data_IF_776538303773
#
_entry.id   IF_776538303773
#
_cell.length_a   1.000
_cell.length_b   1.000
_cell.length_c   1.000
_cell.angle_alpha   90.00
_cell.angle_beta   90.00
_cell.angle_gamma   90.00
#
_symmetry.space_group_name_H-M   'P 1'
#
loop_
_entity.id
_entity.type
_entity.pdbx_description
1 polymer ?
#
# COMPACT_ATOMS: atom_id res chain seq x y z
N UNK A 1 -24.04 0.60 36.84
CA UNK A 1 -22.86 1.57 36.04
C UNK A 1 -22.88 2.97 37.17
N UNK A 2 -21.87 3.50 37.33
CA UNK A 2 -21.60 5.07 37.68
C UNK A 2 -22.37 5.86 36.94
N UNK A 3 -23.47 6.38 37.78
CA UNK A 3 -24.03 7.89 37.28
C UNK A 3 -23.18 8.69 37.18
N UNK A 4 -23.33 10.12 36.53
CA UNK A 4 -22.79 10.64 35.95
C UNK A 4 -23.76 11.87 35.47
N UNK A 5 -23.36 13.25 36.59
CA UNK A 5 -24.07 14.16 36.77
C UNK A 5 -24.38 15.50 35.25
N UNK A 6 -22.82 15.18 34.34
CA UNK A 6 -22.61 15.65 32.84
C UNK A 6 -21.53 14.97 32.55
N UNK A 7 -21.11 15.09 31.08
CA UNK A 7 -20.16 15.07 30.11
C UNK A 7 -19.03 15.10 30.44
N UNK A 8 -18.72 16.18 31.32
CA UNK A 8 -17.90 17.06 31.59
C UNK A 8 -17.17 16.20 32.44
N UNK A 9 -17.83 15.58 33.66
CA UNK A 9 -17.68 14.16 35.02
C UNK A 9 -17.30 12.96 34.32
N UNK A 10 -18.32 12.77 33.16
CA UNK A 10 -18.08 11.48 32.66
C UNK A 10 -16.57 11.42 31.93
N UNK A 11 -16.02 12.47 31.35
CA UNK A 11 -14.76 12.61 30.68
C UNK A 11 -13.64 12.97 31.53
N UNK A 12 -13.77 13.87 32.44
CA UNK A 12 -12.76 13.67 33.52
C UNK A 12 -12.52 12.28 34.50
N UNK A 13 -13.76 11.32 34.27
CA UNK A 13 -13.41 9.75 35.02
C UNK A 13 -13.44 8.50 34.08
N UNK A 14 -13.29 8.78 33.07
CA UNK A 14 -13.08 8.33 32.12
C UNK A 14 -11.41 7.36 31.38
N UNK A 15 -11.54 5.87 32.23
CA UNK A 15 -10.31 5.89 31.99
C UNK A 15 -10.06 4.93 30.88
N UNK A 16 -9.45 5.30 29.98
CA UNK A 16 -9.11 4.53 28.73
C UNK A 16 -8.10 3.42 28.22
N UNK A 17 -7.40 3.09 29.79
CA UNK A 17 -6.32 2.30 30.48
C UNK A 17 -7.14 0.89 29.99
N UNK A 18 -8.83 0.85 30.43
CA UNK A 18 -8.84 -0.54 30.40
C UNK A 18 -9.20 -1.07 29.01
N UNK A 19 -9.01 -0.48 27.84
CA UNK A 19 -8.89 -0.84 26.46
C UNK A 19 -7.37 -1.29 26.30
N UNK A 20 -7.04 -2.28 25.14
CA UNK A 20 -6.13 -2.87 24.56
C UNK A 20 -5.77 -1.76 23.39
N UNK A 21 -4.52 -0.89 23.64
CA UNK A 21 -4.18 -0.29 22.55
C UNK A 21 -3.12 -0.88 21.29
N UNK A 22 -3.94 -0.88 20.37
CA UNK A 22 -3.20 -0.77 18.75
C UNK A 22 -2.49 -0.22 18.64
N UNK A 23 -1.46 0.34 17.50
CA UNK A 23 -0.69 0.65 16.93
C UNK A 23 -1.73 1.12 15.46
N UNK A 24 -1.53 2.41 14.65
CA UNK A 24 -1.78 2.60 13.33
C UNK A 24 -0.71 2.97 12.53
N UNK A 25 -0.84 2.77 11.24
CA UNK A 25 0.02 3.09 10.21
C UNK A 25 -0.65 3.60 9.08
N UNK A 26 0.02 4.02 8.23
CA UNK A 26 -0.40 4.15 6.73
C UNK A 26 0.98 4.06 6.03
N UNK A 27 0.24 3.33 4.72
CA UNK A 27 0.96 2.74 3.74
C UNK A 27 0.60 3.31 2.40
N UNK A 28 1.51 3.53 1.59
CA UNK A 28 1.35 4.28 0.46
C UNK A 28 1.64 3.55 -1.01
N UNK A 29 0.47 3.25 -1.94
CA UNK A 29 0.74 2.19 -3.18
C UNK A 29 0.87 3.59 -4.27
N UNK A 30 2.03 3.62 -4.53
CA UNK A 30 1.96 4.60 -5.37
C UNK A 30 2.50 3.55 -7.08
N UNK A 31 1.17 3.94 -7.90
CA UNK A 31 1.50 3.47 -9.35
C UNK A 31 1.75 4.87 -10.09
N UNK A 32 2.49 4.33 -11.73
CA UNK A 32 3.21 5.49 -12.73
C UNK A 32 2.74 4.49 -13.50
N UNK A 33 2.44 5.33 -14.70
CA UNK A 33 2.11 4.40 -16.13
C UNK A 33 2.77 5.58 -17.03
N UNK A 34 3.69 5.20 -17.53
CA UNK A 34 4.80 5.81 -18.44
C UNK A 34 4.96 5.19 -19.65
N UNK A 35 5.59 5.88 -21.07
CA UNK A 35 5.45 5.73 -22.01
C UNK A 35 7.12 5.05 -22.43
N UNK A 36 7.29 3.65 -22.90
CA UNK A 36 8.35 3.05 -23.58
C UNK A 36 9.00 3.70 -24.63
N UNK A 37 10.64 3.99 -24.31
CA UNK A 37 11.25 4.15 -25.71
C UNK A 37 11.03 3.64 -26.90
N UNK A 38 10.70 4.60 -28.22
CA UNK A 38 10.25 3.98 -28.90
C UNK A 38 11.42 3.61 -29.98
N UNK A 39 11.50 2.39 -30.06
CA UNK A 39 12.93 1.58 -30.60
C UNK A 39 12.34 1.70 -32.14
N UNK A 40 11.34 2.15 -32.79
CA UNK A 40 10.01 1.89 -34.03
C UNK A 40 9.33 2.79 -33.86
N UNK A 41 9.01 3.75 -34.97
CA UNK A 41 8.20 5.17 -35.01
C UNK A 41 6.65 4.24 -35.93
N UNK A 42 6.48 2.61 -36.19
CA UNK A 42 5.72 2.08 -36.79
C UNK A 42 4.78 1.28 -35.19
N UNK A 43 5.68 1.34 -34.55
CA UNK A 43 4.77 0.50 -33.28
C UNK A 43 4.20 1.44 -32.06
N UNK A 44 3.06 0.88 -31.81
CA UNK A 44 2.52 1.50 -30.86
C UNK A 44 3.20 1.71 -29.43
N UNK A 45 3.26 2.68 -28.84
CA UNK A 45 4.00 3.01 -27.72
C UNK A 45 3.76 1.90 -26.78
N UNK A 46 4.91 1.18 -26.14
CA UNK A 46 4.68 -0.30 -24.62
C UNK A 46 4.52 0.79 -23.96
N UNK A 47 3.37 0.71 -22.97
CA UNK A 47 3.16 1.32 -21.95
C UNK A 47 3.59 0.64 -20.60
N UNK A 48 4.58 1.47 -19.86
CA UNK A 48 4.98 0.38 -18.83
C UNK A 48 3.96 0.63 -17.58
N UNK A 49 3.63 0.04 -16.67
CA UNK A 49 3.03 0.31 -15.16
C UNK A 49 3.80 0.06 -14.31
N UNK A 50 4.33 0.59 -13.33
CA UNK A 50 5.26 0.66 -12.49
C UNK A 50 4.82 1.02 -10.96
N UNK A 51 5.19 0.38 -10.18
CA UNK A 51 5.43 1.06 -8.34
C UNK A 51 6.26 1.40 -7.92
N UNK A 52 6.28 2.15 -7.04
CA UNK A 52 7.18 2.57 -6.29
C UNK A 52 7.56 1.53 -5.06
N UNK A 53 8.72 1.42 -4.83
CA UNK A 53 9.27 0.57 -3.62
C UNK A 53 10.27 1.26 -2.76
N UNK A 54 10.08 1.46 -1.34
CA UNK A 54 11.03 1.86 -0.62
C UNK A 54 11.43 0.45 -0.31
N UNK A 55 13.64 0.34 -0.07
CA UNK A 55 14.67 -0.52 1.13
C UNK A 55 14.70 -0.35 2.01
N UNK A 56 14.08 -1.40 2.92
CA UNK A 56 14.02 -0.92 4.56
C UNK A 56 15.71 -1.13 4.65
N UNK A 57 15.90 -0.40 4.87
CA UNK A 57 17.34 -0.33 6.59
C UNK A 57 17.04 -0.73 7.74
N UNK A 58 16.15 -0.69 8.38
CA UNK A 58 15.53 -1.39 9.61
C UNK A 58 14.84 -2.34 9.76
N UNK A 59 15.56 -3.42 11.04
CA UNK A 59 14.63 -4.43 11.24
C UNK A 59 12.99 -3.78 11.90
N UNK A 60 11.69 -4.68 11.71
CA UNK A 60 11.67 -6.07 10.69
C UNK A 60 12.08 -6.02 9.39
N UNK A 61 12.65 -7.01 8.85
CA UNK A 61 12.30 -7.54 7.26
C UNK A 61 13.64 -6.09 6.55
N UNK A 62 14.68 -5.60 7.52
CA UNK A 62 15.96 -5.08 7.21
C UNK A 62 16.17 -6.07 5.84
N UNK A 63 16.91 -5.04 4.34
CA UNK A 63 16.85 -5.31 3.00
C UNK A 63 15.95 -5.28 2.22
N UNK A 64 14.97 -5.62 2.84
CA UNK A 64 13.63 -6.14 2.08
C UNK A 64 12.81 -4.61 1.22
N UNK A 65 12.12 -4.89 0.43
CA UNK A 65 11.39 -3.74 -0.33
C UNK A 65 9.83 -3.50 0.02
N UNK A 66 9.67 -2.36 0.58
CA UNK A 66 8.25 -2.07 1.13
C UNK A 66 7.42 -0.84 0.44
N UNK A 67 6.44 -1.04 0.86
CA UNK A 67 5.58 0.04 0.24
C UNK A 67 6.43 1.18 1.24
N UNK A 68 6.35 3.02 1.04
CA UNK A 68 6.60 4.16 1.93
C UNK A 68 5.27 3.67 2.80
N UNK A 69 5.81 3.66 3.76
CA UNK A 69 4.84 3.25 5.10
C UNK A 69 5.61 3.99 6.47
N UNK A 70 4.21 3.99 8.00
CA UNK A 70 4.83 4.39 8.43
C UNK A 70 3.94 4.58 9.87
N UNK A 71 4.43 4.36 10.64
CA UNK A 71 3.35 5.02 12.22
C UNK A 71 2.58 6.50 12.17
N UNK A 72 1.57 6.64 12.56
CA UNK A 72 0.51 7.55 13.03
C UNK A 72 1.11 8.51 13.98
N UNK A 73 1.36 10.24 13.87
CA UNK A 73 1.05 10.92 15.31
C UNK A 73 -0.05 10.63 15.78
N UNK A 74 0.48 11.25 17.16
CA UNK A 74 -0.94 11.46 18.15
C UNK A 74 -1.90 12.55 17.62
N UNK A 75 -1.34 13.17 17.26
CA UNK A 75 -1.73 14.82 16.86
C UNK A 75 -1.92 15.08 15.49
N UNK A 76 -1.86 13.46 14.47
CA UNK A 76 -2.23 13.67 13.25
C UNK A 76 -3.39 13.29 12.54
N UNK A 77 -4.07 13.93 11.55
CA UNK A 77 -4.72 13.15 10.93
C UNK A 77 -4.33 12.15 9.46
N UNK A 78 -4.74 10.99 9.57
CA UNK A 78 -3.98 9.77 8.28
C UNK A 78 -3.80 10.34 7.62
N UNK A 79 -4.71 11.18 6.78
CA UNK A 79 -4.27 12.05 5.30
C UNK A 79 -2.68 12.58 5.67
N UNK A 80 -2.61 13.44 6.59
CA UNK A 80 -1.79 13.90 6.88
C UNK A 80 -0.37 13.11 7.03
N UNK A 81 -0.53 11.92 7.72
CA UNK A 81 0.26 11.11 7.92
C UNK A 81 0.62 10.89 6.56
N UNK A 82 -0.27 10.31 5.79
CA UNK A 82 0.42 9.93 4.82
C UNK A 82 0.87 10.49 3.58
N UNK A 83 0.95 12.23 3.52
CA UNK A 83 1.59 13.22 2.90
C UNK A 83 3.36 13.14 3.37
N UNK A 84 3.29 13.28 5.01
CA UNK A 84 4.19 13.37 5.69
C UNK A 84 4.86 12.07 5.32
N UNK A 85 4.84 10.85 5.61
CA UNK A 85 5.36 9.66 5.13
C UNK A 85 6.22 9.51 3.69
N UNK A 86 4.90 10.27 2.76
CA UNK A 86 5.51 10.00 1.43
C UNK A 86 6.78 11.23 0.72
N UNK A 87 6.69 12.40 1.33
CA UNK A 87 7.81 13.08 1.70
C UNK A 87 9.41 12.64 2.12
N UNK A 88 8.76 11.73 3.93
CA UNK A 88 10.17 11.45 4.15
C UNK A 88 10.79 10.01 3.48
N UNK A 89 9.91 8.98 3.23
CA UNK A 89 10.03 7.49 2.72
C UNK A 89 9.89 7.86 0.99
N UNK A 90 9.98 8.65 0.09
CA UNK A 90 10.38 8.91 -1.08
C UNK A 90 10.51 9.91 -1.89
N UNK A 91 10.52 10.93 -0.77
CA UNK A 91 10.88 12.54 -1.44
C UNK A 91 9.45 13.17 -2.16
N UNK A 92 8.29 12.16 -2.17
CA UNK A 92 7.28 13.27 -3.17
C UNK A 92 6.20 14.05 -2.23
N UNK A 93 6.10 15.15 -3.35
CA UNK A 93 4.91 15.38 -2.39
C UNK A 93 4.25 15.80 -3.28
N UNK A 94 2.46 16.77 -2.98
CA UNK A 94 1.77 17.24 -3.96
C UNK A 94 0.86 16.27 -4.73
N UNK A 95 1.03 15.49 -4.30
CA UNK A 95 -0.19 14.56 -5.07
C UNK A 95 -1.25 14.09 -4.64
N UNK A 96 -2.31 13.71 -5.28
CA UNK A 96 -3.85 13.17 -5.32
C UNK A 96 -3.74 11.42 -4.12
N UNK A 97 -4.14 11.66 -3.64
CA UNK A 97 -4.26 10.31 -2.21
C UNK A 97 -5.86 9.75 -2.22
N UNK A 98 -5.78 8.73 -2.68
CA UNK A 98 -7.04 7.97 -2.39
C UNK A 98 -7.15 6.93 -1.34
N UNK A 99 -8.16 6.68 -0.56
CA UNK A 99 -7.94 6.02 0.66
C UNK A 99 -7.85 4.11 -0.21
N UNK A 100 -7.31 3.13 -0.04
CA UNK A 100 -7.57 1.94 -1.02
C UNK A 100 -8.19 1.20 -0.03
N UNK A 101 -7.96 0.54 1.21
CA UNK A 101 -8.39 -0.10 2.05
C UNK A 101 -7.53 -0.45 3.31
N UNK A 102 -8.08 -0.86 4.28
CA UNK A 102 -8.10 -0.73 6.04
C UNK A 102 -7.29 -2.80 6.36
N UNK A 103 -6.23 -2.72 6.33
CA UNK A 103 -5.46 -3.61 6.64
C UNK A 103 -5.31 -4.50 8.14
N UNK A 104 -5.90 -4.73 8.83
CA UNK A 104 -6.38 -5.35 10.46
C UNK A 104 -5.89 -6.73 10.47
N UNK A 105 -5.21 -7.38 9.81
CA UNK A 105 -4.23 -8.95 10.48
C UNK A 105 -4.05 -8.77 11.79
N UNK A 106 -4.48 -9.47 13.09
CA UNK A 106 -3.82 -9.06 14.00
C UNK A 106 -2.57 -9.76 14.05
N UNK A 107 -2.06 -10.35 12.69
CA UNK A 107 -0.24 -11.15 12.84
C UNK A 107 0.42 -10.41 11.24
N UNK A 108 -0.25 -9.14 10.88
CA UNK A 108 0.54 -8.51 9.75
C UNK A 108 1.74 -7.72 10.31
N UNK A 109 2.23 -7.74 11.52
CA UNK A 109 3.06 -7.01 12.05
C UNK A 109 3.63 -8.03 13.46
N UNK A 110 5.34 -8.29 12.98
CA UNK A 110 5.49 -9.26 13.79
C UNK A 110 5.87 -8.49 15.67
N UNK A 111 6.05 -7.18 15.62
CA UNK A 111 6.08 -6.87 16.77
C UNK A 111 4.61 -6.41 17.50
N UNK A 112 3.92 -5.73 16.80
CA UNK A 112 2.82 -5.85 17.71
C UNK A 112 1.50 -5.66 16.69
N UNK A 113 0.42 -5.55 17.78
CA UNK A 113 -0.95 -4.95 17.06
C UNK A 113 -0.82 -3.85 16.44
N UNK A 114 -1.16 -4.05 14.83
CA UNK A 114 -0.96 -2.77 14.23
C UNK A 114 -2.34 -2.92 12.79
N UNK A 115 -2.44 -1.67 12.66
CA UNK A 115 -3.88 -1.67 12.15
C UNK A 115 -3.63 -0.78 10.81
N UNK A 116 -3.15 -1.23 9.36
CA UNK A 116 -2.34 0.03 8.63
C UNK A 116 -4.33 0.48 7.74
N UNK A 117 -4.19 1.83 7.45
CA UNK A 117 -4.81 2.21 6.41
C UNK A 117 -3.78 2.38 5.31
N UNK A 118 -4.19 2.10 4.15
CA UNK A 118 -3.38 2.32 2.49
C UNK A 118 -3.94 3.10 1.98
N UNK A 119 -3.08 3.95 1.29
CA UNK A 119 -3.68 5.04 0.28
C UNK A 119 -3.41 4.39 -0.95
N UNK A 120 -3.10 4.96 -1.98
CA UNK A 120 -2.94 4.65 -3.63
C UNK A 120 -3.35 6.33 -4.12
N UNK A 121 -2.17 6.10 -5.18
CA UNK A 121 -2.11 7.47 -6.36
C UNK A 121 -1.77 6.75 -7.43
N UNK A 122 -1.92 7.25 -8.51
CA UNK A 122 -1.59 6.91 -9.83
C UNK A 122 -0.88 8.38 -10.69
N UNK A 123 0.10 8.66 -10.87
CA UNK A 123 0.54 9.81 -11.31
C UNK A 123 1.39 9.46 -13.01
N UNK A 124 1.93 10.50 -13.32
CA UNK A 124 3.25 10.19 -14.52
C UNK A 124 4.30 10.35 -13.54
N UNK A 125 5.43 9.38 -13.46
CA UNK A 125 6.60 9.59 -12.46
C UNK A 125 7.25 10.02 -13.40
N UNK A 126 7.50 10.71 -14.94
CA UNK A 126 7.89 11.86 -15.58
C UNK A 126 7.70 13.21 -14.99
N UNK A 127 6.86 13.31 -14.25
CA UNK A 127 6.30 14.60 -13.91
C UNK A 127 6.64 15.32 -12.61
N UNK A 128 7.36 14.42 -12.07
CA UNK A 128 7.79 13.88 -10.63
C UNK A 128 9.15 15.51 -11.21
N UNK A 129 8.97 16.89 -9.99
CA UNK A 129 9.83 17.98 -10.59
C UNK A 129 11.27 17.81 -9.53
N UNK A 130 11.21 16.58 -8.73
CA UNK A 130 11.97 15.99 -7.35
C UNK A 130 12.87 14.72 -7.59
N UNK A 131 13.94 14.28 -7.72
CA UNK A 131 14.35 13.14 -7.43
C UNK A 131 13.69 11.92 -6.45
N UNK A 132 13.46 10.98 -6.60
CA UNK A 132 12.72 10.28 -5.68
C UNK A 132 13.92 9.82 -4.68
N UNK A 133 13.45 9.42 -3.03
CA UNK A 133 14.93 8.90 -2.63
C UNK A 133 15.55 7.90 -2.91
N UNK A 134 17.32 7.85 -2.24
CA UNK A 134 18.23 7.04 -2.73
C UNK A 134 17.80 5.47 -2.31
N UNK A 135 17.28 5.39 -1.20
CA UNK A 135 16.82 3.85 -0.99
C UNK A 135 15.32 3.42 -1.64
N UNK A 136 14.55 4.44 -2.78
CA UNK A 136 13.18 3.90 -3.22
C UNK A 136 14.06 3.32 -4.99
N UNK A 137 12.91 2.97 -5.36
CA UNK A 137 13.37 2.54 -6.57
C UNK A 137 11.71 2.23 -7.54
N UNK A 138 11.60 2.39 -9.22
CA UNK A 138 10.31 2.21 -9.70
C UNK A 138 10.63 1.01 -9.90
N UNK A 139 9.47 0.13 -9.93
CA UNK A 139 9.42 -2.22 -10.38
C UNK A 139 8.28 -1.81 -11.76
N UNK A 140 9.04 -2.42 -12.57
CA UNK A 140 7.65 -2.61 -13.70
C UNK A 140 6.80 -3.54 -12.95
N UNK A 141 5.37 -3.51 -13.42
CA UNK A 141 4.36 -4.35 -12.90
C UNK A 141 4.36 -5.26 -13.83
N UNK A 142 4.57 -6.79 -13.69
CA UNK A 142 3.87 -7.90 -14.52
C UNK A 142 2.78 -8.88 -13.83
N UNK A 143 1.47 -8.55 -14.03
CA UNK A 143 0.76 -9.88 -13.18
C UNK A 143 -0.14 -11.21 -14.32
N UNK A 144 0.27 -12.21 -13.86
CA UNK A 144 -0.78 -13.16 -14.42
C UNK A 144 -1.87 -13.25 -13.31
N UNK A 145 -3.04 -13.82 -14.10
CA UNK A 145 -3.95 -14.26 -13.15
C UNK A 145 -4.78 -15.17 -14.04
N UNK A 146 -4.86 -16.33 -12.82
CA UNK A 146 -6.24 -17.56 -13.44
C UNK A 146 -6.84 -17.30 -12.22
N UNK A 147 -7.65 -18.42 -12.39
CA UNK A 147 -9.50 -18.28 -11.69
C UNK A 147 -9.06 -18.30 -10.26
N UNK A 148 -7.46 -18.56 -9.58
CA UNK A 148 -7.58 -18.86 -8.08
C UNK A 148 -6.00 -17.92 -7.75
N UNK A 149 -5.24 -17.70 -8.58
CA UNK A 149 -3.95 -17.26 -8.26
C UNK A 149 -3.93 -16.10 -9.12
N UNK A 150 -3.28 -15.63 -8.24
CA UNK A 150 -2.48 -13.93 -9.36
C UNK A 150 -1.32 -13.81 -8.89
N UNK A 151 -0.11 -13.95 -9.43
CA UNK A 151 0.97 -14.38 -9.75
C UNK A 151 1.72 -12.51 -10.39
N UNK A 152 2.91 -11.92 -9.05
CA UNK A 152 2.74 -10.98 -9.86
C UNK A 152 4.67 -10.83 -9.64
N UNK A 153 5.35 -9.79 -10.54
CA UNK A 153 6.05 -9.93 -11.00
C UNK A 153 6.64 -8.45 -10.78
N UNK A 154 7.63 -7.81 -10.23
CA UNK A 154 7.96 -6.60 -9.76
C UNK A 154 9.55 -6.81 -10.32
N UNK A 155 9.97 -5.66 -11.38
CA UNK A 155 11.61 -5.84 -12.14
C UNK A 155 11.30 -4.51 -11.70
N UNK A 156 12.95 -4.25 -11.28
CA UNK A 156 13.21 -2.64 -11.97
C UNK A 156 14.87 -2.86 -12.58
N UNK A 157 15.43 -3.86 -13.34
CA UNK A 157 16.36 -4.08 -14.47
C UNK A 157 17.43 -4.49 -13.13
N UNK A 158 17.31 -4.36 -11.64
CA UNK A 158 18.44 -4.97 -11.17
C UNK A 158 18.08 -5.85 -10.40
N UNK A 159 16.98 -6.05 -9.68
CA UNK A 159 16.15 -6.72 -8.60
C UNK A 159 15.05 -7.35 -9.15
N UNK A 160 14.50 -8.34 -9.11
CA UNK A 160 13.49 -8.95 -9.47
C UNK A 160 12.69 -9.18 -8.32
N UNK A 161 11.36 -9.18 -8.25
CA UNK A 161 10.54 -9.44 -6.82
C UNK A 161 9.42 -10.85 -6.92
N UNK A 162 8.98 -11.18 -7.02
CA UNK A 162 8.06 -12.42 -7.23
C UNK A 162 7.56 -12.79 -6.21
N UNK A 163 5.88 -12.71 -5.70
CA UNK A 163 5.30 -13.70 -4.93
C UNK A 163 3.57 -13.69 -5.74
N UNK A 164 3.29 -14.57 -5.01
CA UNK A 164 1.79 -15.14 -5.08
C UNK A 164 0.27 -15.15 -4.09
N UNK A 165 -0.26 -14.98 -4.82
CA UNK A 165 -1.75 -14.48 -3.75
C UNK A 165 -2.43 -15.93 -4.39
N UNK A 166 -3.22 -16.56 -3.55
CA UNK A 166 -4.19 -16.98 -3.66
C UNK A 166 -5.56 -16.58 -3.78
N UNK A 167 -6.61 -16.37 -4.74
CA UNK A 167 -8.02 -15.87 -4.56
C UNK A 167 -8.47 -17.37 -3.37
N UNK A 168 -8.94 -16.71 -1.73
CA UNK A 168 -9.69 -17.67 -1.04
C UNK A 168 -11.41 -17.70 -1.28
N UNK A 169 -12.40 -18.24 -1.46
CA UNK A 169 -13.61 -18.15 -1.47
C UNK A 169 -14.06 -16.89 -1.53
N UNK A 170 -15.32 -16.28 -2.54
CA UNK A 170 -16.03 -15.02 -2.27
C UNK A 170 -16.15 -15.15 -0.50
N UNK A 171 -16.61 -14.15 0.02
CA UNK A 171 -17.25 -13.73 1.39
C UNK A 171 -18.82 -13.94 1.00
N UNK A 172 -19.73 -14.20 1.41
CA UNK A 172 -21.51 -14.00 0.73
C UNK A 172 -21.89 -13.07 1.69
N UNK A 173 -21.01 -11.92 2.67
CA UNK A 173 -21.57 -10.60 3.27
C UNK A 173 -20.99 -9.69 2.32
N UNK A 174 -19.83 -10.08 1.97
CA UNK A 174 -19.07 -8.67 1.21
C UNK A 174 -18.88 -8.85 0.29
N UNK A 175 -19.31 -9.76 -0.77
CA UNK A 175 -18.71 -9.83 -2.44
C UNK A 175 -17.31 -9.72 -2.39
N UNK A 176 -16.86 -9.98 -1.42
CA UNK A 176 -15.34 -9.71 -1.50
C UNK A 176 -14.61 -11.31 -1.67
N UNK A 177 -13.19 -11.50 -2.44
CA UNK A 177 -12.40 -12.57 -2.45
C UNK A 177 -11.73 -12.36 -1.05
N UNK A 178 -11.36 -13.62 -0.56
CA UNK A 178 -10.45 -13.11 0.86
C UNK A 178 -9.21 -14.00 -0.04
N UNK A 179 -8.17 -13.38 0.29
CA UNK A 179 -6.63 -13.20 -0.30
C UNK A 179 -5.88 -13.74 0.73
N UNK A 180 -4.86 -14.31 0.15
CA UNK A 180 -3.61 -14.87 0.98
C UNK A 180 -2.49 -15.43 0.64
N UNK A 181 -1.30 -14.77 1.33
CA UNK A 181 -0.29 -14.98 0.49
C UNK A 181 0.87 -16.31 0.03
N UNK A 182 0.74 -17.08 -1.21
CA UNK A 182 1.27 -18.44 -1.27
C UNK A 182 2.60 -18.14 -1.22
N UNK A 183 3.25 -17.36 -1.68
CA UNK A 183 4.84 -17.09 -2.30
C UNK A 183 4.84 -15.67 -1.98
N UNK A 184 6.35 -15.25 -1.42
CA UNK A 184 6.69 -14.15 -1.28
C UNK A 184 8.01 -14.10 -1.14
N UNK A 185 9.26 -13.40 -2.04
CA UNK A 185 10.39 -13.52 -1.29
C UNK A 185 11.32 -12.28 -0.99
N UNK A 186 11.09 -11.05 -1.47
CA UNK A 186 11.18 -10.24 -1.01
C UNK A 186 10.57 -8.80 -0.55
N UNK A 187 9.35 -8.77 -0.55
CA UNK A 187 8.92 -7.72 -0.15
C UNK A 187 8.35 -7.89 1.64
N UNK A 188 8.65 -6.58 2.00
CA UNK A 188 8.20 -7.22 3.97
C UNK A 188 6.48 -7.01 4.17
N UNK A 189 6.62 -7.25 4.93
CA UNK A 189 5.06 -7.79 5.94
C UNK A 189 3.68 -8.37 5.06
N UNK A 190 2.58 -7.93 5.03
CA UNK A 190 1.34 -8.24 4.03
C UNK A 190 1.84 -7.42 3.12
N UNK A 191 3.15 -6.33 2.70
CA UNK A 191 2.93 -5.33 1.51
C UNK A 191 2.05 -6.42 0.01
N UNK A 192 2.86 -7.35 0.04
CA UNK A 192 2.02 -8.33 -1.52
C UNK A 192 0.11 -8.32 -1.40
N UNK A 193 -0.31 -8.19 -0.49
CA UNK A 193 -1.74 -8.17 -0.53
C UNK A 193 -2.22 -6.53 -0.94
N UNK A 194 -1.47 -5.77 -0.09
CA UNK A 194 -1.90 -4.31 -0.79
C UNK A 194 -1.59 -3.76 -1.97
N UNK A 195 -0.46 -4.42 -2.21
CA UNK A 195 -0.52 -4.28 -3.77
C UNK A 195 -1.44 -5.28 -5.07
N UNK A 196 -1.64 -5.93 -4.29
CA UNK A 196 -2.98 -6.88 -5.63
C UNK A 196 -4.00 -6.21 -4.82
N UNK A 197 -4.70 -5.20 -4.03
CA UNK A 197 -5.69 -4.86 -3.91
C UNK A 197 -5.63 -3.51 -4.67
N UNK A 198 -4.47 -2.74 -4.57
CA UNK A 198 -4.44 -1.66 -5.89
C UNK A 198 -4.72 -1.98 -6.91
N UNK A 199 -3.60 -3.09 -7.13
CA UNK A 199 -3.88 -3.48 -9.06
C UNK A 199 -5.35 -3.53 -9.03
N UNK A 200 -6.11 -4.40 -8.42
CA UNK A 200 -7.48 -4.64 -8.48
C UNK A 200 -8.92 -3.72 -8.80
N UNK A 201 -8.46 -2.69 -7.40
CA UNK A 201 -9.23 -1.46 -7.56
C UNK A 201 -8.73 -0.73 -9.04
N UNK A 202 -7.66 -0.28 -9.59
CA UNK A 202 -7.62 -0.10 -11.05
C UNK A 202 -7.85 -0.62 -11.92
N UNK A 203 -7.54 -1.94 -12.25
CA UNK A 203 -8.19 -2.92 -12.86
C UNK A 203 -9.69 -2.30 -13.29
N UNK A 204 -10.61 -2.56 -11.77
CA UNK A 204 -12.20 -1.78 -11.79
C UNK A 204 -12.13 -0.65 -12.50
N UNK A 205 -11.28 -0.11 -11.93
CA UNK A 205 -11.96 1.96 -11.97
C UNK A 205 -11.62 1.26 -13.78
N UNK A 206 -10.75 1.33 -14.44
CA UNK A 206 -10.75 0.70 -15.80
C UNK A 206 -11.91 0.24 -16.71
N UNK A 207 -12.48 -0.53 -16.49
CA UNK A 207 -13.47 -1.31 -16.81
C UNK A 207 -14.95 -0.65 -16.53
N UNK A 208 -14.62 0.38 -15.66
CA UNK A 208 -16.31 0.67 -15.25
C UNK A 208 -16.22 2.27 -16.35
N UNK A 209 -15.25 2.96 -16.49
CA UNK A 209 -14.80 4.17 -17.30
C UNK A 209 -14.75 3.62 -18.70
N UNK A 210 -14.68 2.66 -19.38
CA UNK A 210 -14.64 2.30 -20.51
C UNK A 210 -15.68 1.88 -21.51
N UNK A 211 -16.80 2.35 -21.15
CA UNK A 211 -18.36 2.24 -21.59
C UNK A 211 -18.46 3.09 -22.36
#
# INVERSE_FOLDING_TARGET
>A
MKEYNSEEEFLKAYDSSVFEKLSMTTDILIFSVSDGLQENYRKLNKKYFSILLVKRDNYPFKDKWCLPGGFINIDEDLEDSAKRILVNEANIQDIYLEQLYTFGNPNRDPRMRVVSTSYMALIDKNTLNQEISSNASWFNVMVLEDEKIIDVILDNGNETIKFKILKKSKEKTTDRYKYEILENDSLAFDHPLVIVNGILRLKNKIYRYSI
#
